data_IF_673150223980
#
_entry.id   IF_673150223980
#
_cell.length_a   1.000
_cell.length_b   1.000
_cell.length_c   1.000
_cell.angle_alpha   90.00
_cell.angle_beta   90.00
_cell.angle_gamma   90.00
#
_symmetry.space_group_name_H-M   'P 1'
#
loop_
_entity.id
_entity.type
_entity.pdbx_description
1 polymer ?
#
# COMPACT_ATOMS: atom_id res chain seq x y z
N UNK A 1 23.64 15.60 25.15
CA UNK A 1 22.08 16.07 25.43
C UNK A 1 22.18 16.82 24.09
N UNK A 2 21.97 16.25 22.58
CA UNK A 2 21.95 17.70 20.97
C UNK A 2 20.76 18.26 21.48
N UNK A 3 20.67 19.50 21.49
CA UNK A 3 19.66 20.48 21.36
C UNK A 3 19.10 20.67 20.01
N UNK A 4 17.47 19.94 20.49
CA UNK A 4 16.55 19.36 19.36
C UNK A 4 16.30 21.01 18.60
N UNK A 5 16.79 21.40 17.09
CA UNK A 5 16.79 22.34 16.62
C UNK A 5 15.06 22.65 16.42
N UNK A 6 14.45 23.93 16.48
CA UNK A 6 13.22 24.68 16.37
C UNK A 6 13.27 25.09 15.23
N UNK A 7 12.38 24.16 14.02
CA UNK A 7 12.08 25.16 13.03
C UNK A 7 10.99 25.43 13.03
N UNK A 8 10.60 26.64 12.07
CA UNK A 8 9.71 27.42 12.05
C UNK A 8 8.72 26.45 10.76
N UNK A 9 7.17 26.70 11.28
CA UNK A 9 6.27 26.28 10.52
C UNK A 9 6.38 26.08 8.94
N UNK A 10 7.00 27.68 8.23
CA UNK A 10 7.28 28.47 7.33
C UNK A 10 8.54 27.18 6.30
N UNK A 11 9.73 27.12 7.58
CA UNK A 11 10.67 26.33 7.09
C UNK A 11 10.16 24.70 6.67
N UNK A 12 9.54 24.35 7.91
CA UNK A 12 8.93 22.79 7.39
C UNK A 12 8.61 22.89 6.13
N UNK A 13 7.36 23.71 5.55
CA UNK A 13 6.75 23.81 4.38
C UNK A 13 7.63 23.95 3.52
N UNK A 14 8.52 24.78 3.38
CA UNK A 14 9.82 24.87 2.17
C UNK A 14 10.04 23.75 2.22
N UNK A 15 10.67 22.84 3.15
CA UNK A 15 11.52 21.60 3.03
C UNK A 15 10.55 20.45 2.33
N UNK A 16 9.37 20.58 2.57
CA UNK A 16 8.25 19.26 2.38
C UNK A 16 8.63 19.49 0.49
N UNK A 17 8.66 18.28 -0.07
CA UNK A 17 9.10 18.05 -2.15
C UNK A 17 7.60 17.33 -2.07
N UNK A 18 6.87 18.50 -3.02
CA UNK A 18 5.27 18.44 -3.38
C UNK A 18 5.59 16.87 -4.79
N UNK A 19 6.44 16.61 -4.90
CA UNK A 19 7.01 15.19 -6.15
C UNK A 19 5.26 14.26 -5.68
N UNK A 20 4.61 14.34 -6.94
CA UNK A 20 4.09 13.04 -7.39
C UNK A 20 4.49 11.90 -7.33
N UNK A 21 4.33 11.15 -6.08
CA UNK A 21 4.37 9.63 -6.34
C UNK A 21 3.76 9.07 -7.20
N UNK A 22 4.36 8.24 -8.34
CA UNK A 22 3.46 7.72 -9.72
C UNK A 22 2.10 6.87 -9.48
N UNK A 23 2.12 6.49 -8.66
CA UNK A 23 0.88 5.46 -8.16
C UNK A 23 -0.76 6.76 -8.17
N UNK A 24 -0.23 7.85 -7.74
CA UNK A 24 -1.68 9.09 -7.64
C UNK A 24 -2.49 9.18 -8.74
N UNK A 25 -2.08 8.94 -9.79
CA UNK A 25 -3.09 9.58 -10.81
C UNK A 25 -4.15 8.60 -11.57
N UNK A 26 -4.36 7.47 -11.02
CA UNK A 26 -5.85 7.01 -11.50
C UNK A 26 -6.97 6.81 -10.60
N UNK A 27 -6.25 7.45 -9.14
CA UNK A 27 -7.43 6.64 -7.87
C UNK A 27 -8.05 8.19 -7.94
N UNK A 28 -7.17 9.22 -8.33
CA UNK A 28 -7.94 10.87 -8.33
C UNK A 28 -8.86 10.85 -9.05
N UNK A 29 -9.61 9.85 -10.21
CA UNK A 29 -10.62 9.96 -11.10
C UNK A 29 -11.77 9.23 -10.67
N UNK A 30 -11.55 8.42 -9.81
CA UNK A 30 -12.26 7.71 -8.89
C UNK A 30 -13.10 8.41 -8.10
N UNK A 31 -14.33 9.13 -8.26
CA UNK A 31 -15.21 9.41 -7.51
C UNK A 31 -15.58 9.58 -5.75
N UNK A 32 -15.15 9.97 -4.68
CA UNK A 32 -15.48 9.48 -3.18
C UNK A 32 -16.51 8.87 -3.08
N UNK A 33 -16.63 8.04 -2.47
CA UNK A 33 -17.91 7.35 -1.88
C UNK A 33 -18.60 8.58 -0.47
N UNK A 34 -19.56 8.80 -1.14
CA UNK A 34 -20.34 9.83 -0.76
C UNK A 34 -21.23 9.02 0.25
N UNK A 35 -21.77 9.82 1.65
CA UNK A 35 -22.78 9.30 2.47
C UNK A 35 -23.74 9.65 2.32
N UNK A 36 -24.96 8.68 2.22
CA UNK A 36 -26.14 8.98 1.79
C UNK A 36 -27.04 10.31 2.86
N UNK A 37 -27.36 11.70 2.27
CA UNK A 37 -27.55 12.54 3.66
C UNK A 37 -28.94 12.42 3.79
N UNK A 38 -30.02 11.11 3.70
CA UNK A 38 -31.33 11.72 3.59
C UNK A 38 -31.54 11.36 5.25
N UNK A 39 -31.36 13.08 5.89
CA UNK A 39 -32.47 12.72 7.27
C UNK A 39 -33.99 12.42 7.40
N UNK A 40 -34.08 11.51 7.28
CA UNK A 40 -35.63 11.13 7.63
C UNK A 40 -35.94 10.78 9.00
N UNK A 41 -36.09 11.60 9.64
CA UNK A 41 -36.53 11.08 11.08
C UNK A 41 -38.02 10.35 11.01
N UNK A 42 -37.78 9.23 11.53
CA UNK A 42 -39.18 8.24 11.56
C UNK A 42 -39.22 7.35 13.20
N UNK A 43 -39.98 7.60 13.82
CA UNK A 43 -40.02 7.35 15.10
C UNK A 43 -39.87 5.78 15.19
N UNK A 44 -40.21 5.41 14.36
CA UNK A 44 -40.73 3.19 14.26
C UNK A 44 -39.95 2.84 13.64
N UNK A 45 -38.55 2.84 13.62
CA UNK A 45 -37.59 1.85 13.01
C UNK A 45 -37.23 1.10 13.27
N UNK A 46 -37.24 -0.03 12.92
CA UNK A 46 -36.23 -1.44 14.12
C UNK A 46 -35.33 -2.30 13.16
N UNK A 47 -34.43 -2.63 13.61
CA UNK A 47 -33.37 -3.78 13.01
C UNK A 47 -33.97 -5.36 13.23
N UNK A 48 -35.58 -5.47 13.77
CA UNK A 48 -35.97 -6.85 13.97
C UNK A 48 -35.82 -7.42 15.08
N UNK A 49 -35.24 -8.26 15.32
CA UNK A 49 -34.79 -9.53 16.13
C UNK A 49 -33.08 -8.77 16.92
N UNK A 50 -32.64 -7.98 15.95
CA UNK A 50 -31.37 -7.53 16.41
C UNK A 50 -31.41 -6.31 17.55
N UNK A 51 -32.45 -5.92 17.76
CA UNK A 51 -32.75 -5.09 18.36
C UNK A 51 -32.68 -5.13 20.01
N UNK A 52 -33.10 -6.28 20.06
CA UNK A 52 -32.91 -6.99 21.31
C UNK A 52 -31.51 -7.41 22.04
N UNK A 53 -30.57 -7.04 20.75
CA UNK A 53 -28.84 -7.16 21.50
C UNK A 53 -28.52 -5.69 22.29
N UNK A 54 -27.89 -5.71 23.13
CA UNK A 54 -27.14 -4.56 23.79
C UNK A 54 -26.37 -3.80 22.61
N UNK A 55 -26.71 -2.57 22.81
CA UNK A 55 -26.62 -1.60 22.15
C UNK A 55 -24.22 -1.86 21.90
N UNK A 56 -23.70 -2.17 22.52
CA UNK A 56 -22.00 -2.61 22.79
C UNK A 56 -21.98 -3.99 21.90
N UNK A 57 -22.55 -5.04 22.08
CA UNK A 57 -22.65 -5.93 21.26
C UNK A 57 -23.26 -5.96 19.86
N UNK A 58 -23.95 -5.33 19.21
CA UNK A 58 -24.57 -4.74 18.07
C UNK A 58 -23.38 -4.41 17.47
N UNK A 59 -22.83 -2.86 18.26
CA UNK A 59 -21.67 -2.36 17.74
C UNK A 59 -20.57 -2.88 17.22
N UNK A 60 -19.55 -3.95 18.52
CA UNK A 60 -18.75 -4.76 18.18
C UNK A 60 -19.36 -5.89 17.06
N UNK A 61 -20.44 -6.69 17.24
CA UNK A 61 -21.02 -7.06 15.61
C UNK A 61 -20.78 -6.72 14.40
N UNK A 62 -21.10 -5.32 14.16
CA UNK A 62 -20.89 -4.66 12.94
C UNK A 62 -19.83 -4.35 12.95
N UNK A 63 -18.65 -4.30 13.82
CA UNK A 63 -17.46 -3.67 13.30
C UNK A 63 -16.24 -4.60 12.33
N UNK A 64 -17.08 -6.02 12.75
CA UNK A 64 -16.48 -7.32 12.33
C UNK A 64 -17.30 -6.97 10.63
N UNK A 65 -18.08 -6.58 10.40
CA UNK A 65 -18.79 -6.88 8.77
C UNK A 65 -18.01 -5.85 8.07
N UNK A 66 -18.08 -6.26 7.04
CA UNK A 66 -17.45 -5.44 5.73
C UNK A 66 -18.08 -4.43 5.07
N UNK A 67 -17.49 -3.32 4.56
CA UNK A 67 -18.36 -1.84 4.02
C UNK A 67 -19.89 -2.42 3.38
N UNK A 68 -19.69 -3.51 2.12
CA UNK A 68 -20.56 -4.22 1.72
C UNK A 68 -22.01 -4.28 2.27
N UNK A 69 -21.48 -4.73 3.80
CA UNK A 69 -22.36 -5.47 4.37
C UNK A 69 -23.25 -4.36 5.54
N UNK A 70 -22.10 -3.91 5.89
CA UNK A 70 -22.82 -2.26 6.61
C UNK A 70 -23.35 -1.64 5.37
N UNK A 71 -22.92 -1.12 4.27
CA UNK A 71 -23.84 -0.56 3.42
C UNK A 71 -25.59 -1.22 2.79
N UNK A 72 -25.25 -2.26 2.93
CA UNK A 72 -26.83 -3.48 2.97
C UNK A 72 -27.87 -2.92 4.01
N UNK A 73 -26.93 -3.07 5.41
CA UNK A 73 -27.84 -3.07 6.88
C UNK A 73 -28.32 -1.42 6.23
N UNK A 74 -27.35 -0.26 6.11
CA UNK A 74 -28.06 1.03 6.35
C UNK A 74 -28.67 1.17 5.49
N UNK A 75 -29.07 0.35 4.64
CA UNK A 75 -30.54 0.60 3.66
C UNK A 75 -31.90 -0.15 3.73
N UNK A 76 -31.73 -1.25 4.82
CA UNK A 76 -33.04 -2.27 5.14
C UNK A 76 -33.77 -1.28 6.14
N UNK A 77 -33.30 -0.47 6.76
CA UNK A 77 -33.80 0.59 7.63
C UNK A 77 -33.06 1.92 8.47
N UNK A 78 -34.44 2.93 8.91
CA UNK A 78 -33.21 3.91 9.32
C UNK A 78 -32.71 3.69 10.69
N UNK A 79 -33.20 2.94 11.55
CA UNK A 79 -32.07 2.29 12.59
C UNK A 79 -31.15 1.54 12.51
N UNK A 80 -30.84 0.98 11.34
CA UNK A 80 -29.79 0.26 10.58
C UNK A 80 -29.30 1.47 10.29
N UNK A 81 -29.04 2.11 9.69
CA UNK A 81 -28.34 3.24 8.99
C UNK A 81 -27.63 4.26 10.32
N UNK A 82 -28.50 4.39 11.26
CA UNK A 82 -28.42 5.05 12.26
C UNK A 82 -27.09 4.51 12.97
N UNK A 83 -26.88 3.33 13.45
CA UNK A 83 -26.09 2.53 13.96
C UNK A 83 -24.90 2.52 13.06
N UNK A 84 -24.83 2.07 11.77
CA UNK A 84 -23.57 1.96 10.95
C UNK A 84 -23.05 3.21 10.83
N UNK A 85 -24.13 4.54 11.11
CA UNK A 85 -23.00 6.06 10.84
C UNK A 85 -22.50 6.21 12.15
N UNK A 86 -23.31 5.76 13.01
CA UNK A 86 -22.25 5.50 14.64
C UNK A 86 -21.27 4.82 14.65
N UNK A 87 -20.89 3.80 14.13
CA UNK A 87 -19.94 2.88 13.79
C UNK A 87 -18.59 4.02 13.86
N UNK A 88 -17.36 3.95 14.77
CA UNK A 88 -16.55 4.40 14.62
C UNK A 88 -15.68 4.06 13.40
N UNK A 89 -15.42 2.48 12.53
CA UNK A 89 -14.52 2.48 11.93
C UNK A 89 -15.54 3.11 10.52
N UNK A 90 -16.91 3.39 10.54
CA UNK A 90 -17.03 3.22 9.31
C UNK A 90 -17.15 4.85 9.22
N UNK A 91 -17.79 5.50 10.64
CA UNK A 91 -17.23 7.18 10.40
C UNK A 91 -15.42 7.73 9.81
N UNK A 92 -14.73 7.21 10.59
CA UNK A 92 -13.36 7.63 10.36
C UNK A 92 -13.22 7.22 8.94
N UNK A 93 -13.33 5.88 8.05
CA UNK A 93 -12.95 5.84 6.57
C UNK A 93 -14.09 6.55 5.59
N UNK A 94 -14.97 6.74 5.99
CA UNK A 94 -15.62 8.09 5.45
C UNK A 94 -15.39 9.36 4.93
N UNK A 95 -15.17 9.56 6.61
CA UNK A 95 -14.02 10.75 6.57
C UNK A 95 -12.54 11.22 5.76
N UNK A 96 -11.82 10.08 6.15
CA UNK A 96 -10.15 10.22 6.29
C UNK A 96 -9.88 9.45 4.63
N UNK A 97 -10.83 8.39 4.36
CA UNK A 97 -10.25 7.37 3.20
C UNK A 97 -11.53 6.70 2.88
N UNK A 98 -12.41 8.05 1.87
CA UNK A 98 -13.49 7.68 0.94
C UNK A 98 -13.35 7.37 -0.44
N UNK A 99 -11.61 7.70 -0.80
CA UNK A 99 -11.61 7.02 -2.41
C UNK A 99 -11.10 6.06 -2.11
N UNK A 100 -10.27 5.43 -0.75
CA UNK A 100 -9.86 4.16 -0.62
C UNK A 100 -11.31 3.12 -0.86
N UNK A 101 -12.69 3.51 0.11
CA UNK A 101 -14.10 2.89 -0.03
C UNK A 101 -13.97 2.64 -1.49
N UNK A 102 -14.24 3.68 -2.08
CA UNK A 102 -14.77 3.77 -4.08
C UNK A 102 -13.78 2.69 -4.50
N UNK A 103 -12.03 2.56 -4.49
CA UNK A 103 -11.48 2.03 -4.77
C UNK A 103 -12.12 0.39 -4.64
N UNK A 104 -12.09 0.14 -3.38
CA UNK A 104 -12.48 -1.56 -2.92
C UNK A 104 -13.71 -1.41 -3.52
N UNK A 105 -14.70 -0.84 -3.84
CA UNK A 105 -15.85 -0.93 -4.23
C UNK A 105 -15.99 -1.57 -5.65
N UNK A 106 -14.48 -0.79 -6.81
CA UNK A 106 -14.70 -0.81 -8.31
C UNK A 106 -13.56 -2.11 -8.64
N UNK A 107 -12.66 -2.09 -7.56
CA UNK A 107 -11.95 -3.51 -7.55
C UNK A 107 -12.36 -4.59 -7.19
N UNK A 108 -13.68 -4.94 -6.64
CA UNK A 108 -14.83 -5.91 -5.61
C UNK A 108 -14.19 -6.72 -4.94
N UNK A 109 -13.44 -6.00 -3.80
CA UNK A 109 -12.67 -5.77 -2.71
C UNK A 109 -13.53 -5.67 -1.47
N UNK A 110 -14.29 -4.82 -1.34
CA UNK A 110 -15.16 -3.66 -0.45
C UNK A 110 -15.21 -5.59 0.67
N UNK A 111 -15.89 -6.65 0.32
CA UNK A 111 -16.11 -7.65 0.76
C UNK A 111 -15.55 -8.55 1.53
N UNK A 112 -13.89 -8.10 0.75
CA UNK A 112 -13.14 -9.31 1.83
C UNK A 112 -12.72 -8.62 2.94
N UNK A 113 -13.06 -7.14 3.37
CA UNK A 113 -11.88 -6.87 4.61
C UNK A 113 -12.99 -6.23 5.39
N UNK A 114 -13.18 -6.81 6.93
CA UNK A 114 -14.06 -5.97 7.88
C UNK A 114 -13.82 -4.60 8.10
N UNK A 115 -14.52 -4.10 8.45
CA UNK A 115 -14.71 -2.44 8.60
C UNK A 115 -13.89 -2.03 9.81
N UNK A 116 -13.80 -3.50 11.02
CA UNK A 116 -12.18 -3.24 12.25
C UNK A 116 -10.89 -3.26 11.29
N UNK A 117 -10.78 -4.15 10.37
CA UNK A 117 -9.07 -4.27 9.97
C UNK A 117 -9.21 -3.05 9.21
N UNK A 118 -9.86 -2.27 8.45
CA UNK A 118 -9.77 -1.19 7.79
C UNK A 118 -9.21 -0.19 8.36
N UNK A 119 -9.95 0.32 10.03
CA UNK A 119 -9.85 1.25 10.89
C UNK A 119 -8.26 0.65 11.52
N UNK A 120 -8.29 -0.31 11.67
CA UNK A 120 -6.80 -0.55 12.33
C UNK A 120 -5.80 -0.35 11.75
N UNK A 121 -6.03 -0.46 10.33
CA UNK A 121 -5.05 -0.03 8.95
C UNK A 121 -5.11 1.21 8.95
N UNK A 122 -5.51 2.32 8.96
CA UNK A 122 -5.94 3.56 8.71
C UNK A 122 -5.37 4.30 10.14
N UNK A 123 -5.02 3.25 11.21
CA UNK A 123 -4.74 3.96 12.75
C UNK A 123 -2.99 3.16 12.57
N UNK A 124 -2.54 2.52 11.97
CA UNK A 124 -1.28 2.14 11.72
C UNK A 124 -0.20 3.16 10.96
N UNK A 125 0.78 3.88 11.72
CA UNK A 125 1.47 4.62 10.49
C UNK A 125 2.18 2.76 9.97
N UNK A 126 2.82 1.80 10.10
CA UNK A 126 3.92 1.60 9.77
C UNK A 126 3.78 0.22 8.71
N UNK A 127 4.46 0.84 7.77
CA UNK A 127 4.44 -0.54 6.71
C UNK A 127 4.87 -1.90 7.10
N UNK A 128 4.02 -3.07 6.48
CA UNK A 128 4.38 -3.95 7.20
C UNK A 128 5.52 -5.00 6.70
N UNK A 129 6.48 -4.70 5.53
CA UNK A 129 7.59 -4.95 4.83
C UNK A 129 8.54 -4.42 5.85
N UNK A 130 8.82 -2.89 5.58
CA UNK A 130 9.87 -2.21 6.54
C UNK A 130 10.14 -1.44 7.98
N UNK A 131 8.86 -1.75 8.28
CA UNK A 131 8.09 -1.01 9.58
C UNK A 131 8.13 0.53 9.63
N UNK A 132 8.96 1.52 8.53
CA UNK A 132 9.00 3.08 7.82
C UNK A 132 7.47 3.20 7.63
N UNK A 133 7.37 4.53 7.43
CA UNK A 133 6.02 4.78 7.06
C UNK A 133 5.18 4.46 5.50
N UNK A 134 4.33 3.76 6.07
CA UNK A 134 3.44 3.46 4.63
C UNK A 134 2.37 4.61 4.68
N UNK A 135 2.48 5.04 3.24
CA UNK A 135 1.70 5.86 3.03
C UNK A 135 0.81 4.96 2.10
N UNK A 136 0.94 3.69 1.53
CA UNK A 136 -0.07 3.36 0.25
C UNK A 136 -1.11 2.09 1.17
N UNK A 137 -2.35 2.23 1.18
CA UNK A 137 -2.96 0.65 1.40
C UNK A 137 -2.51 -0.27 0.19
N UNK A 138 -2.51 -1.44 0.50
CA UNK A 138 -2.59 -2.88 -0.18
C UNK A 138 -3.84 -3.70 -0.45
N UNK A 139 -4.69 -3.29 -1.49
CA UNK A 139 -5.79 -3.39 -1.60
C UNK A 139 -6.00 -5.07 -1.43
N UNK A 140 -5.45 -5.91 -1.84
CA UNK A 140 -5.82 -7.63 -1.51
C UNK A 140 -5.49 -8.31 -0.42
N UNK A 141 -5.16 -7.28 0.32
CA UNK A 141 -4.54 -8.12 1.99
C UNK A 141 -5.01 -6.70 3.14
N UNK A 142 -5.30 -5.77 2.67
CA UNK A 142 -5.54 -4.37 3.91
C UNK A 142 -4.30 -4.18 4.63
N UNK A 143 -2.75 -4.31 4.22
CA UNK A 143 -1.81 -4.47 4.89
C UNK A 143 -1.44 -2.77 3.97
N UNK A 144 -0.95 -2.14 5.42
CA UNK A 144 -0.08 -0.79 4.80
C UNK A 144 1.55 -1.31 4.14
N UNK A 145 1.46 -0.42 3.52
CA UNK A 145 3.68 -0.06 2.97
C UNK A 145 3.76 0.77 2.43
N UNK A 146 4.94 1.24 2.46
CA UNK A 146 5.65 2.01 1.44
C UNK A 146 5.99 1.96 0.03
N UNK A 147 6.10 2.81 -0.74
CA UNK A 147 6.16 3.02 -1.80
C UNK A 147 7.34 2.09 -2.56
N UNK A 148 8.53 1.86 -1.53
CA UNK A 148 9.80 1.23 -2.00
C UNK A 148 9.09 -0.38 -1.72
N UNK A 149 8.86 -0.77 -0.34
CA UNK A 149 8.33 -2.42 -0.60
C UNK A 149 7.51 -2.70 -1.41
N UNK A 150 6.02 -1.61 -2.03
CA UNK A 150 5.50 -1.94 -2.81
C UNK A 150 5.75 -2.40 -4.18
N UNK A 151 7.14 -2.06 -4.54
CA UNK A 151 7.55 -1.84 -5.77
C UNK A 151 8.59 -2.98 -5.37
N UNK A 152 9.27 -3.67 -4.49
CA UNK A 152 10.50 -4.69 -3.90
C UNK A 152 10.26 -5.58 -3.59
N UNK A 153 9.19 -5.81 -3.03
CA UNK A 153 8.93 -6.63 -1.91
C UNK A 153 8.25 -8.03 -2.81
N UNK A 154 8.37 -8.66 -3.22
CA UNK A 154 7.67 -9.98 -4.12
C UNK A 154 6.53 -10.47 -3.13
N UNK A 155 6.33 -10.17 -2.07
CA UNK A 155 5.28 -10.95 -0.85
C UNK A 155 4.07 -9.98 -1.49
N UNK A 156 4.59 -8.62 -1.70
CA UNK A 156 3.20 -7.75 -1.90
C UNK A 156 3.17 -7.84 -4.04
N UNK A 157 3.63 -8.46 -4.76
CA UNK A 157 3.72 -8.60 -5.98
C UNK A 157 1.94 -9.36 -6.25
N UNK A 158 1.76 -8.77 -7.49
CA UNK A 158 0.25 -9.41 -8.39
C UNK A 158 0.27 -10.56 -9.25
N UNK A 159 -0.45 -10.99 -9.83
CA UNK A 159 0.12 -11.92 -10.97
C UNK A 159 -1.76 -11.79 -11.58
N UNK A 160 -1.45 -11.95 -12.60
CA UNK A 160 -3.01 -12.71 -13.82
C UNK A 160 -3.49 -14.22 -13.17
N UNK A 161 -4.81 -13.91 -13.10
CA UNK A 161 -5.42 -15.49 -12.74
C UNK A 161 -5.06 -16.38 -13.73
N UNK A 162 -4.82 -16.39 -14.80
CA UNK A 162 -4.34 -17.03 -15.83
C UNK A 162 -2.85 -17.82 -15.28
N UNK A 163 -2.04 -16.85 -15.16
CA UNK A 163 -0.47 -16.85 -14.32
C UNK A 163 -0.46 -18.28 -13.06
N UNK A 164 -1.14 -17.47 -12.21
CA UNK A 164 -1.62 -18.54 -10.97
C UNK A 164 -2.38 -20.03 -10.99
N UNK A 165 -3.31 -20.02 -12.14
CA UNK A 165 -3.58 -21.10 -12.57
C UNK A 165 -2.12 -21.71 -12.64
N UNK A 166 -1.44 -21.62 -13.90
CA UNK A 166 -0.39 -21.83 -14.50
C UNK A 166 0.89 -22.36 -13.25
N UNK A 167 1.35 -21.06 -12.94
CA UNK A 167 2.69 -21.12 -12.23
C UNK A 167 2.08 -22.04 -11.03
N UNK A 168 0.75 -22.36 -10.04
CA UNK A 168 0.70 -23.05 -8.95
C UNK A 168 -0.38 -24.54 -9.14
N UNK A 169 -0.44 -24.54 -10.59
CA UNK A 169 -1.49 -25.47 -11.04
C UNK A 169 -2.85 -25.08 -9.84
N UNK A 170 -3.17 -24.55 -9.90
CA UNK A 170 -4.68 -23.98 -9.39
C UNK A 170 -5.75 -23.80 -9.97
N UNK A 171 -7.04 -24.82 -9.77
CA UNK A 171 -8.13 -24.54 -10.77
C UNK A 171 -8.95 -22.91 -10.61
N UNK A 172 -9.85 -22.79 -11.25
CA UNK A 172 -10.72 -21.84 -11.42
C UNK A 172 -11.82 -21.44 -10.09
N UNK A 173 -11.80 -22.72 -9.72
CA UNK A 173 -12.93 -23.12 -8.33
C UNK A 173 -11.85 -22.93 -7.45
N UNK A 174 -10.58 -23.22 -7.31
CA UNK A 174 -10.07 -23.06 -6.16
C UNK A 174 -9.23 -21.21 -5.94
N UNK A 175 -9.10 -20.63 -6.92
CA UNK A 175 -8.55 -19.39 -7.27
C UNK A 175 -10.23 -18.52 -6.74
N UNK A 176 -11.18 -18.81 -6.89
CA UNK A 176 -12.32 -17.89 -6.16
C UNK A 176 -12.81 -18.10 -4.81
N UNK A 177 -11.64 -19.19 -4.24
CA UNK A 177 -11.49 -18.77 -2.93
C UNK A 177 -10.61 -17.80 -1.73
N UNK A 178 -10.03 -17.55 -2.94
CA UNK A 178 -9.27 -16.08 -2.46
C UNK A 178 -9.79 -14.54 -3.31
N UNK A 179 -9.42 -13.71 -2.48
CA UNK A 179 -9.74 -11.95 -3.07
C UNK A 179 -9.06 -11.95 -4.95
N UNK A 180 -9.98 -11.61 -5.70
CA UNK A 180 -9.71 -11.69 -7.07
C UNK A 180 -10.12 -10.23 -7.49
N UNK A 181 -9.05 -8.76 -7.47
CA UNK A 181 -8.91 -8.00 -7.41
C UNK A 181 -9.13 -7.87 -9.07
N UNK A 182 -10.36 -6.61 -9.40
CA UNK A 182 -10.27 -6.47 -11.00
C UNK A 182 -9.71 -4.85 -10.75
N UNK A 183 -9.01 -4.89 -11.97
CA UNK A 183 -8.09 -3.78 -11.92
C UNK A 183 -9.33 -2.44 -12.80
N UNK A 184 -9.31 -1.17 -12.81
CA UNK A 184 -9.60 -0.37 -13.36
C UNK A 184 -9.07 0.14 -14.04
N UNK A 185 -9.77 -0.18 -15.30
CA UNK A 185 -9.01 0.67 -16.46
C UNK A 185 -8.23 1.98 -16.38
N UNK A 186 -7.43 2.49 -17.06
CA UNK A 186 -6.16 3.77 -17.06
C UNK A 186 -5.16 3.34 -16.86
N UNK A 187 -3.85 4.23 -16.44
CA UNK A 187 -3.13 4.50 -16.22
C UNK A 187 -2.44 4.58 -15.21
N UNK A 188 -1.19 3.39 -14.85
CA UNK A 188 -0.60 3.10 -13.79
C UNK A 188 1.15 3.82 -14.24
N UNK A 189 1.53 4.41 -12.64
CA UNK A 189 3.20 4.26 -12.88
C UNK A 189 3.56 4.40 -11.67
N UNK A 190 4.34 2.83 -11.33
CA UNK A 190 5.13 3.02 -10.10
C UNK A 190 6.48 2.99 -10.10
N UNK A 191 7.45 2.25 -11.65
CA UNK A 191 8.53 2.67 -12.09
C UNK A 191 8.26 3.22 -13.62
N UNK A 192 7.50 2.47 -14.17
CA UNK A 192 7.19 2.60 -15.69
C UNK A 192 5.68 3.42 -15.93
N UNK A 193 5.18 3.88 -16.71
CA UNK A 193 3.96 4.04 -17.00
C UNK A 193 3.32 2.72 -17.71
N UNK A 194 2.47 2.60 -17.45
CA UNK A 194 1.78 1.29 -17.68
C UNK A 194 0.25 1.72 -18.24
N UNK A 195 -0.45 1.77 -19.45
CA UNK A 195 -1.70 2.00 -19.40
C UNK A 195 -2.38 0.97 -20.00
N UNK A 196 -3.75 0.34 -19.55
CA UNK A 196 -4.50 -0.60 -19.65
C UNK A 196 -5.61 0.08 -20.04
N UNK A 197 -6.29 -0.59 -20.88
CA UNK A 197 -7.76 -0.03 -21.50
C UNK A 197 -8.83 -1.20 -21.32
N UNK A 198 -8.48 -2.35 -20.83
CA UNK A 198 -9.28 -3.31 -20.33
C UNK A 198 -8.98 -3.79 -18.49
N UNK A 199 -10.33 -4.16 -18.01
CA UNK A 199 -10.44 -5.04 -16.77
C UNK A 199 -9.34 -5.94 -16.81
N UNK A 200 -8.40 -6.34 -15.83
CA UNK A 200 -7.63 -7.22 -15.82
C UNK A 200 -8.16 -8.45 -14.22
N UNK A 201 -7.78 -9.79 -14.38
CA UNK A 201 -8.47 -10.18 -13.07
C UNK A 201 -6.90 -11.03 -12.19
N UNK A 202 -7.03 -10.04 -11.48
CA UNK A 202 -5.21 -10.41 -10.07
C UNK A 202 -5.96 -10.76 -9.50
N UNK A 203 -4.71 -11.55 -8.56
CA UNK A 203 -4.75 -12.19 -7.40
C UNK A 203 -2.90 -11.55 -6.64
N UNK A 204 -3.15 -11.71 -5.29
CA UNK A 204 -2.25 -11.64 -4.84
C UNK A 204 -1.06 -13.07 -4.76
N UNK A 205 0.09 -12.49 -5.35
CA UNK A 205 0.87 -13.50 -5.43
C UNK A 205 1.44 -14.63 -4.06
N UNK A 206 1.31 -13.90 -3.23
CA UNK A 206 1.27 -14.38 -1.65
C UNK A 206 0.10 -15.36 -1.33
N UNK A 207 -1.12 -14.86 -1.74
CA UNK A 207 -1.91 -15.29 -1.30
C UNK A 207 -2.71 -16.81 -2.61
N UNK A 208 -2.21 -16.96 -3.60
CA UNK A 208 -1.85 -17.77 -4.54
C UNK A 208 -1.36 -18.63 -4.15
N UNK A 209 0.14 -18.64 -3.49
CA UNK A 209 1.40 -19.17 -2.83
C UNK A 209 0.39 -20.07 -1.92
N UNK A 210 -0.01 -19.69 -0.53
CA UNK A 210 -0.48 -19.64 0.72
C UNK A 210 -1.32 -21.07 0.27
N UNK A 211 -2.11 -20.38 -0.92
CA UNK A 211 -3.31 -21.58 -1.53
C UNK A 211 -3.18 -22.86 -1.80
N UNK A 212 -2.02 -22.52 -3.09
CA UNK A 212 -1.60 -24.00 -3.79
C UNK A 212 -0.43 -24.56 -2.54
N UNK A 213 0.01 -23.91 -1.39
CA UNK A 213 0.74 -24.90 -0.54
C UNK A 213 -0.51 -25.77 0.23
N UNK A 214 -1.51 -24.35 0.82
CA UNK A 214 -2.71 -25.63 1.59
C UNK A 214 -3.12 -26.93 0.80
N UNK A 215 -3.45 -26.48 -0.76
CA UNK A 215 -4.02 -28.08 -1.31
C UNK A 215 -3.11 -28.93 -1.99
N UNK A 216 -1.59 -28.30 -2.08
CA UNK A 216 -0.81 -29.54 -2.60
C UNK A 216 -0.08 -29.94 -1.66
N UNK A 217 0.29 -29.10 -0.42
CA UNK A 217 1.13 -29.88 0.77
C UNK A 217 2.41 -28.88 0.98
N UNK A 218 2.79 -28.78 -0.52
CA UNK A 218 4.13 -27.91 -0.97
C UNK A 218 4.30 -27.74 -2.49
N UNK A 219 4.95 -26.52 -2.87
CA UNK A 219 5.09 -25.96 -3.66
C UNK A 219 6.41 -26.84 -4.25
N UNK A 220 6.45 -27.53 -4.32
CA UNK A 220 7.81 -28.08 -4.87
C UNK A 220 7.80 -28.40 -6.66
N UNK A 221 8.86 -28.06 -6.97
CA UNK A 221 8.91 -27.50 -8.44
C UNK A 221 8.73 -28.43 -9.27
N UNK A 222 7.24 -27.85 -10.18
CA UNK A 222 7.09 -28.53 -11.40
C UNK A 222 7.64 -28.64 -12.14
N UNK A 223 8.19 -30.17 -12.27
CA UNK A 223 9.17 -30.78 -13.57
C UNK A 223 9.28 -29.57 -14.84
N UNK A 224 8.15 -28.65 -15.43
CA UNK A 224 7.65 -27.51 -16.19
C UNK A 224 8.75 -26.87 -16.14
N UNK A 225 9.31 -26.85 -15.15
CA UNK A 225 10.32 -25.31 -14.67
C UNK A 225 11.43 -25.34 -14.96
N UNK A 226 11.80 -26.67 -15.65
CA UNK A 226 12.96 -26.29 -16.14
C UNK A 226 13.90 -25.60 -17.39
N UNK A 227 14.38 -25.29 -16.86
CA UNK A 227 15.07 -23.87 -17.83
C UNK A 227 15.54 -23.88 -19.06
N UNK A 228 16.51 -25.21 -18.36
CA UNK A 228 17.55 -25.62 -19.32
C UNK A 228 17.02 -26.21 -20.65
N UNK A 229 16.35 -26.97 -20.63
CA UNK A 229 15.42 -27.24 -21.47
C UNK A 229 14.28 -26.69 -22.59
N UNK A 230 14.52 -24.90 -22.28
CA UNK A 230 13.26 -24.41 -22.99
C UNK A 230 13.31 -24.05 -24.24
N UNK A 231 12.41 -25.03 -25.17
CA UNK A 231 12.46 -24.96 -26.90
C UNK A 231 11.90 -23.35 -27.29
N UNK A 232 11.56 -22.41 -26.18
CA UNK A 232 11.42 -21.31 -27.10
C UNK A 232 12.11 -19.66 -25.63
N UNK A 233 12.45 -18.52 -26.18
CA UNK A 233 12.83 -17.28 -25.56
C UNK A 233 11.59 -17.11 -24.99
N UNK A 234 10.03 -17.08 -25.43
CA UNK A 234 8.92 -16.68 -25.03
C UNK A 234 8.65 -17.44 -23.26
N UNK A 235 8.68 -19.06 -23.76
CA UNK A 235 8.51 -19.82 -22.99
C UNK A 235 9.63 -19.63 -21.49
N UNK A 236 10.61 -19.46 -21.85
CA UNK A 236 11.90 -19.46 -21.11
C UNK A 236 11.17 -17.82 -20.42
N UNK A 237 11.08 -16.62 -20.87
CA UNK A 237 10.30 -15.91 -19.92
C UNK A 237 9.86 -15.92 -19.18
N UNK A 238 8.29 -16.62 -19.47
CA UNK A 238 7.62 -16.78 -18.65
C UNK A 238 7.66 -18.08 -17.31
N UNK A 239 8.48 -18.73 -17.81
CA UNK A 239 9.05 -19.68 -16.76
C UNK A 239 9.78 -19.06 -15.32
N UNK A 240 10.80 -18.01 -16.17
CA UNK A 240 11.49 -17.51 -15.46
C UNK A 240 10.55 -16.34 -14.32
N UNK A 241 9.61 -15.88 -14.80
CA UNK A 241 8.56 -15.34 -14.01
C UNK A 241 7.84 -15.62 -12.65
N UNK A 242 7.49 -17.56 -13.66
CA UNK A 242 7.31 -18.14 -13.07
C UNK A 242 8.27 -18.59 -11.52
N UNK A 243 9.16 -19.17 -11.41
CA UNK A 243 9.85 -19.07 -10.35
C UNK A 243 10.55 -18.19 -9.42
N UNK A 244 10.05 -16.96 -10.19
CA UNK A 244 10.30 -15.83 -8.91
C UNK A 244 9.05 -15.87 -8.24
N UNK A 245 7.36 -16.00 -8.74
CA UNK A 245 6.76 -15.99 -8.02
C UNK A 245 6.43 -17.24 -7.00
N UNK A 246 7.35 -18.42 -7.45
CA UNK A 246 7.64 -19.42 -6.24
C UNK A 246 8.05 -19.30 -4.99
N UNK A 247 9.38 -18.18 -5.31
CA UNK A 247 10.13 -17.95 -4.79
C UNK A 247 9.69 -16.76 -3.64
N UNK A 248 9.27 -16.38 -4.42
CA UNK A 248 8.26 -14.84 -3.33
C UNK A 248 8.06 -15.28 -1.95
N UNK A 249 8.84 -14.43 -0.89
CA UNK A 249 8.10 -15.12 0.53
C UNK A 249 6.95 -15.46 0.66
N UNK A 250 6.41 -16.12 2.25
CA UNK A 250 5.08 -15.76 2.16
C UNK A 250 4.44 -14.40 3.34
N UNK A 251 5.37 -14.65 4.06
CA UNK A 251 5.67 -13.39 5.09
C UNK A 251 6.85 -11.90 4.00
N UNK A 252 6.32 -10.77 4.15
CA UNK A 252 6.81 -9.78 4.33
C UNK A 252 8.23 -9.88 4.64
N UNK A 253 9.39 -10.01 4.15
CA UNK A 253 10.95 -9.63 4.90
C UNK A 253 10.58 -8.51 6.19
N UNK A 254 11.27 -8.49 7.34
CA UNK A 254 11.20 -7.24 8.26
C UNK A 254 12.19 -6.30 8.11
N UNK A 255 12.14 -5.46 8.49
CA UNK A 255 13.31 -4.12 8.23
C UNK A 255 14.56 -4.74 8.12
N UNK A 256 15.13 -5.35 7.83
CA UNK A 256 16.60 -6.13 7.40
C UNK A 256 16.27 -6.03 5.56
N UNK A 257 17.13 -4.65 5.41
CA UNK A 257 17.36 -4.64 3.89
C UNK A 257 18.28 -5.49 3.44
N UNK A 258 18.94 -6.47 4.31
CA UNK A 258 19.71 -7.14 3.81
C UNK A 258 18.98 -8.32 3.21
N UNK A 259 17.74 -8.43 3.42
CA UNK A 259 17.05 -9.39 2.86
C UNK A 259 15.70 -9.31 1.36
N UNK A 260 16.12 -7.56 1.38
CA UNK A 260 15.69 -7.47 0.06
C UNK A 260 16.65 -7.84 -0.75
N UNK A 261 15.82 -8.02 -1.86
CA UNK A 261 16.57 -8.14 -3.36
C UNK A 261 17.39 -7.10 -4.11
N UNK A 262 18.64 -7.80 -4.01
CA UNK A 262 20.09 -6.28 -4.72
C UNK A 262 18.85 -5.67 -6.04
N UNK A 263 18.44 -6.55 -6.38
CA UNK A 263 18.07 -6.44 -8.03
C UNK A 263 16.35 -5.82 -8.01
N UNK A 264 15.81 -4.91 -7.84
CA UNK A 264 14.20 -4.74 -8.06
C UNK A 264 14.26 -5.28 -9.94
N UNK A 265 13.51 -6.41 -9.67
CA UNK A 265 13.15 -6.77 -11.37
C UNK A 265 11.87 -6.21 -11.06
N UNK A 266 11.52 -5.00 -10.63
CA UNK A 266 9.82 -4.31 -10.98
C UNK A 266 9.39 -4.27 -12.38
N UNK A 267 10.60 -3.83 -13.49
CA UNK A 267 9.85 -4.34 -14.73
C UNK A 267 8.67 -5.52 -15.00
N UNK A 268 9.09 -6.35 -13.59
CA UNK A 268 7.67 -7.70 -14.24
C UNK A 268 6.59 -7.61 -13.31
N UNK A 269 6.37 -6.49 -12.29
CA UNK A 269 5.35 -6.46 -11.09
C UNK A 269 4.81 -5.32 -12.11
N UNK A 270 3.94 -5.53 -13.23
CA UNK A 270 3.40 -4.24 -13.78
C UNK A 270 1.87 -4.43 -13.21
N UNK A 271 1.86 -5.01 -12.57
CA UNK A 271 0.35 -4.87 -11.44
C UNK A 271 0.68 -4.53 -10.00
N UNK A 272 0.97 -4.23 -9.73
CA UNK A 272 1.52 -3.96 -7.92
C UNK A 272 0.82 -2.36 -7.84
N UNK A 273 1.18 -1.38 -8.83
CA UNK A 273 0.19 -0.10 -8.85
C UNK A 273 -1.49 -0.23 -9.39
N UNK A 274 -1.94 -1.12 -9.15
CA UNK A 274 -3.45 -1.57 -9.81
C UNK A 274 -3.75 -1.88 -8.34
N UNK A 275 -3.24 -2.27 -7.41
CA UNK A 275 -3.66 -3.20 -6.65
C UNK A 275 -3.13 -2.20 -5.19
N UNK A 276 -2.49 -0.98 -5.32
CA UNK A 276 -2.69 -0.24 -4.44
C UNK A 276 -3.01 1.37 -4.30
N UNK A 277 -3.55 2.04 -3.49
CA UNK A 277 -4.09 3.20 -2.99
C UNK A 277 -3.22 4.11 -2.04
N UNK A 278 -3.22 5.24 -2.24
CA UNK A 278 -2.47 6.42 -1.05
C UNK A 278 -3.61 5.92 0.28
N UNK A 279 -2.88 6.10 1.09
CA UNK A 279 -3.56 5.66 2.40
C UNK A 279 -3.37 6.54 3.22
N UNK A 280 -4.70 7.81 4.04
CA UNK A 280 -4.09 8.61 5.14
C UNK A 280 -3.46 7.77 6.86
N UNK A 281 -2.81 8.36 7.18
CA UNK A 281 -2.42 8.03 8.47
C UNK A 281 -3.40 8.60 9.69
N UNK A 282 -4.26 8.21 10.41
CA UNK A 282 -5.30 9.07 11.44
C UNK A 282 -4.45 9.17 12.72
N UNK A 283 -4.14 9.77 13.11
CA UNK A 283 -3.76 10.77 14.30
C UNK A 283 -4.71 11.28 14.60
N UNK A 284 -4.23 11.47 16.33
CA UNK A 284 -5.42 12.62 17.55
C UNK A 284 -5.54 13.90 16.82
N UNK A 285 -4.42 14.84 15.91
CA UNK A 285 -4.18 15.78 14.20
C UNK A 285 -5.30 15.74 13.87
N UNK A 286 -5.44 14.08 13.27
CA UNK A 286 -5.97 14.39 12.32
C UNK A 286 -5.54 13.51 11.04
N UNK A 287 -5.95 13.64 9.94
CA UNK A 287 -5.16 12.63 9.08
C UNK A 287 -3.62 13.32 8.23
N UNK A 288 -2.88 11.90 8.50
CA UNK A 288 -1.61 12.59 7.88
C UNK A 288 -1.51 11.48 6.72
N UNK A 289 -0.90 12.01 5.81
CA UNK A 289 -0.79 11.24 4.42
C UNK A 289 0.74 11.12 4.14
N UNK A 290 1.65 11.47 4.62
CA UNK A 290 3.06 11.25 4.85
C UNK A 290 3.43 12.60 3.68
N UNK A 291 4.64 12.79 4.06
CA UNK A 291 5.65 13.88 3.21
C UNK A 291 6.69 13.62 2.88
N UNK A 292 7.14 14.05 1.65
CA UNK A 292 8.74 13.56 1.08
C UNK A 292 10.02 14.88 1.83
N UNK A 293 10.94 14.35 1.80
CA UNK A 293 11.92 15.52 2.45
C UNK A 293 12.69 16.13 0.57
N UNK A 294 12.43 17.18 0.86
CA UNK A 294 13.38 18.04 -0.52
C UNK A 294 14.55 17.68 -0.52
N UNK A 295 15.33 17.59 1.07
CA UNK A 295 16.55 17.28 1.53
C UNK A 295 17.59 16.16 0.70
N UNK A 296 16.60 15.32 0.78
CA UNK A 296 16.82 13.57 0.43
C UNK A 296 16.96 13.19 -0.81
N UNK A 297 15.56 14.43 -1.77
CA UNK A 297 15.96 14.59 -3.25
C UNK A 297 17.26 15.18 -3.84
N UNK A 298 17.75 16.40 -2.93
CA UNK A 298 19.21 16.83 -3.32
C UNK A 298 20.04 15.98 -2.92
N UNK A 299 19.92 15.41 -2.16
CA UNK A 299 21.05 14.22 -1.66
C UNK A 299 21.73 13.40 -2.99
N UNK A 300 20.47 12.83 -3.52
CA UNK A 300 20.40 12.21 -4.59
C UNK A 300 20.96 12.91 -6.25
N UNK A 301 20.39 14.64 -6.17
CA UNK A 301 21.45 15.07 -7.52
C UNK A 301 22.54 15.29 -6.69
N UNK A 302 22.98 15.55 -5.22
CA UNK A 302 24.59 16.00 -5.21
C UNK A 302 25.48 14.29 -5.58
N UNK A 303 24.66 13.14 -5.26
CA UNK A 303 25.59 11.96 -6.15
C UNK A 303 25.61 11.88 -7.27
N UNK A 304 24.57 12.06 -7.94
CA UNK A 304 24.44 12.24 -9.72
C UNK A 304 25.44 13.39 -10.54
N UNK A 305 25.71 14.37 -9.54
CA UNK A 305 26.82 15.73 -9.69
C UNK A 305 27.92 15.48 -9.36
N UNK A 306 28.43 14.17 -8.77
CA UNK A 306 29.80 14.10 -8.04
C UNK A 306 30.18 14.52 -6.56
N UNK A 307 28.96 16.05 -6.40
CA UNK A 307 29.64 17.08 -5.11
C UNK A 307 29.05 16.29 -4.07
N UNK A 308 28.74 14.70 -3.50
CA UNK A 308 28.67 14.44 -2.35
C UNK A 308 29.75 13.95 -1.50
N UNK A 309 30.02 14.51 -0.63
CA UNK A 309 31.42 14.10 0.02
C UNK A 309 30.77 12.28 0.56
N UNK A 310 32.32 11.33 0.20
CA UNK A 310 32.65 10.17 0.31
C UNK A 310 31.78 10.05 1.89
N UNK A 311 32.34 10.32 2.93
CA UNK A 311 31.72 10.37 4.34
C UNK A 311 30.04 10.12 4.50
N UNK A 312 29.55 11.41 3.83
CA UNK A 312 28.33 11.00 3.89
C UNK A 312 27.62 9.96 2.83
N UNK A 313 28.56 9.50 1.82
CA UNK A 313 27.98 8.55 0.68
C UNK A 313 27.76 7.50 1.50
N UNK A 314 28.92 7.05 2.70
CA UNK A 314 29.10 5.68 3.65
C UNK A 314 27.88 5.56 4.49
N UNK A 315 27.38 6.92 5.02
CA UNK A 315 26.74 7.03 6.58
C UNK A 315 25.14 6.55 5.63
N UNK A 316 24.94 7.01 4.44
CA UNK A 316 23.59 6.88 3.67
C UNK A 316 23.56 5.40 2.82
N UNK A 317 24.51 4.83 2.59
CA UNK A 317 24.57 4.06 1.99
C UNK A 317 25.15 2.55 2.45
N UNK A 318 24.29 1.07 2.89
CA UNK A 318 24.33 0.12 3.38
C UNK A 318 25.96 -0.33 2.91
N UNK A 319 26.90 -0.97 3.60
CA UNK A 319 27.95 -1.86 3.07
C UNK A 319 27.95 -2.77 1.37
N UNK A 320 28.65 -2.55 0.79
CA UNK A 320 28.16 -3.76 -0.12
C UNK A 320 27.19 -3.13 -0.90
N UNK A 321 26.43 -2.27 -1.13
CA UNK A 321 25.42 -1.83 -1.56
C UNK A 321 25.72 -0.71 -2.91
N UNK A 322 25.29 -0.73 -3.90
CA UNK A 322 25.63 0.18 -4.92
C UNK A 322 24.61 1.08 -4.92
N UNK A 323 24.97 2.95 -4.42
CA UNK A 323 24.17 3.85 -4.09
C UNK A 323 22.93 4.58 -4.61
N UNK A 324 23.17 4.16 -6.37
CA UNK A 324 22.16 4.95 -6.58
C UNK A 324 20.24 4.26 -6.34
N UNK A 325 20.73 3.32 -5.90
CA UNK A 325 19.47 2.55 -5.01
C UNK A 325 18.92 2.63 -3.76
N UNK A 326 19.68 2.54 -2.39
CA UNK A 326 19.40 3.15 -1.46
C UNK A 326 19.38 4.78 -1.19
N UNK A 327 19.69 5.44 -2.16
CA UNK A 327 19.80 7.53 -2.24
C UNK A 327 18.27 7.30 -3.37
N UNK A 328 18.20 6.61 -4.14
CA UNK A 328 16.39 6.65 -4.65
C UNK A 328 15.51 6.18 -3.63
N UNK A 329 15.63 4.99 -3.10
CA UNK A 329 14.83 4.62 -2.01
C UNK A 329 14.50 6.09 -0.85
N UNK A 330 15.23 6.93 -0.74
CA UNK A 330 15.32 7.75 0.36
C UNK A 330 14.98 8.75 -0.26
N UNK A 331 15.05 9.21 -1.47
CA UNK A 331 13.95 9.94 -2.41
C UNK A 331 12.53 10.10 -2.38
N UNK A 332 12.08 8.92 -2.30
CA UNK A 332 10.35 8.61 -2.49
C UNK A 332 10.00 8.16 -1.01
N UNK A 333 10.92 7.98 -0.29
CA UNK A 333 10.00 7.62 1.30
C UNK A 333 9.64 8.12 1.98
N UNK A 334 8.26 8.22 1.90
CA UNK A 334 7.32 8.98 3.04
C UNK A 334 7.62 8.79 4.15
N UNK A 335 7.44 10.17 4.97
CA UNK A 335 7.37 9.97 6.45
C UNK A 335 6.54 11.25 7.16
N UNK A 336 5.55 10.33 8.19
CA UNK A 336 5.04 11.42 8.76
C UNK A 336 5.43 12.87 9.34
N UNK A 337 4.95 13.49 10.05
CA UNK A 337 5.13 14.57 10.14
C UNK A 337 5.85 14.96 11.28
N UNK A 338 5.75 14.07 12.39
CA UNK A 338 6.71 13.76 13.32
C UNK A 338 7.73 13.22 12.84
N UNK A 339 7.99 12.38 12.59
CA UNK A 339 9.14 11.44 11.59
C UNK A 339 10.09 12.64 10.75
N UNK A 340 8.64 13.26 9.94
CA UNK A 340 9.75 13.96 9.12
C UNK A 340 10.48 15.49 9.72
N UNK A 341 10.12 16.32 11.18
CA UNK A 341 10.51 16.68 11.82
C UNK A 341 11.63 16.45 12.34
N UNK A 342 11.69 15.55 13.07
CA UNK A 342 12.53 14.46 13.48
C UNK A 342 13.66 14.67 12.71
N UNK A 343 13.55 14.08 11.01
CA UNK A 343 14.15 13.56 9.86
C UNK A 343 15.30 14.78 9.27
N UNK A 344 14.69 16.06 9.30
CA UNK A 344 15.03 17.12 8.68
C UNK A 344 15.99 17.78 9.96
N UNK A 345 16.12 17.25 10.85
CA UNK A 345 17.65 18.03 11.75
C UNK A 345 18.59 17.48 11.35
N UNK A 346 18.79 16.01 10.89
CA UNK A 346 20.10 14.83 10.85
C UNK A 346 20.27 14.96 9.02
N UNK A 347 19.32 14.99 8.27
CA UNK A 347 19.41 15.18 7.04
C UNK A 347 20.19 15.64 6.11
N UNK A 348 20.92 14.94 5.56
CA UNK A 348 22.57 15.40 4.63
C UNK A 348 22.33 17.00 3.51
N UNK A 349 20.79 16.23 3.07
CA UNK A 349 20.46 17.18 2.04
C UNK A 349 19.87 18.37 2.61
N UNK A 350 19.07 18.60 3.61
CA UNK A 350 18.34 19.64 4.21
C UNK A 350 19.37 20.84 4.68
N UNK A 351 20.75 20.19 5.25
CA UNK A 351 21.67 21.28 5.75
C UNK A 351 22.50 21.56 4.36
N UNK A 352 21.85 21.28 3.18
CA UNK A 352 22.69 21.85 1.86
C UNK A 352 21.68 22.76 1.22
N UNK A 353 20.68 22.55 1.55
CA UNK A 353 19.90 23.45 1.04
C UNK A 353 19.77 24.69 1.81
N UNK A 354 19.58 24.66 3.22
CA UNK A 354 19.68 25.95 4.12
C UNK A 354 20.85 27.06 4.15
N UNK A 355 22.48 26.38 3.91
CA UNK A 355 23.32 26.60 3.60
C UNK A 355 23.21 27.38 2.54
N UNK A 356 22.33 27.00 1.51
CA UNK A 356 22.23 27.58 -0.18
C UNK A 356 21.12 28.70 0.26
N UNK A 357 20.59 28.65 1.36
CA UNK A 357 19.29 29.49 0.85
C UNK A 357 19.75 30.72 2.33
N UNK A 358 21.15 30.48 2.70
CA UNK A 358 21.43 31.79 4.20
C UNK A 358 20.53 31.29 5.13
N UNK A 359 20.41 30.46 5.38
CA UNK A 359 19.61 30.16 6.80
C UNK A 359 20.75 29.37 7.41
N UNK A 360 21.47 30.08 8.44
CA UNK A 360 22.56 29.41 9.50
C UNK A 360 21.88 28.44 10.27
N UNK A 361 22.37 27.83 10.17
CA UNK A 361 22.29 26.45 11.21
C UNK A 361 22.02 26.72 12.81
#
# INVERSE_FOLDING_TARGET
MSSRRIFSEELISRLVCRRELGLDGMIRKIPPATPSCIRRESPRSSLGSLDRLPAEILLLTFELLDFQSLSRISRVSLRGKAVVENLPAYREMMQHAPQTLAALGQTRLLSYHSSLLLRQTLRSAKCVSCFEFGGFLFLPTCERVCFQCLHENRALWMMRRAEAKRCFRLTDKQLKTIPILYSIPGTYSVRFRISRRRTSRLVSAKQAKQLAIRIHGSIETSPELDLLHCPSRKLHRELWKFKRFIEAPLEPPGCDLSKMPEKSNAIEDECCGMASIRFAYLTAAGADHGVLCKGCVRAIDDYHSGSMPARVLSELVPPGRRPARPLSALGVRLRSRDNFVDHIQHCYGVSRLLAEWGENL
#
